data_IF_862563361414
#
_entry.id   IF_862563361414
#
_cell.length_a   1.000
_cell.length_b   1.000
_cell.length_c   1.000
_cell.angle_alpha   90.00
_cell.angle_beta   90.00
_cell.angle_gamma   90.00
#
_symmetry.space_group_name_H-M   'P 1'
#
loop_
_entity.id
_entity.type
_entity.pdbx_description
1 polymer ?
#
# COMPACT_ATOMS: atom_id res chain seq x y z
N UNK A 1 -40.52 16.58 39.29
CA UNK A 1 -40.34 17.15 38.21
C UNK A 1 -38.79 16.54 38.10
N UNK A 2 -38.58 15.27 37.66
CA UNK A 2 -37.43 14.48 37.46
C UNK A 2 -36.71 15.34 35.97
N UNK A 3 -35.66 16.18 36.13
CA UNK A 3 -35.03 16.98 34.62
C UNK A 3 -34.32 15.47 34.30
N UNK A 4 -34.09 14.76 32.92
CA UNK A 4 -33.54 13.58 32.23
C UNK A 4 -32.31 14.26 32.69
N UNK A 5 -30.68 13.39 33.24
CA UNK A 5 -29.97 13.15 33.26
C UNK A 5 -29.51 12.51 31.52
N UNK A 6 -29.83 13.18 30.14
CA UNK A 6 -29.82 12.40 29.19
C UNK A 6 -28.18 12.99 28.73
N UNK A 7 -27.61 13.04 29.30
CA UNK A 7 -25.71 13.67 28.24
C UNK A 7 -25.08 13.44 29.41
N UNK A 8 -24.26 11.92 29.26
CA UNK A 8 -22.80 12.18 29.11
C UNK A 8 -22.74 10.10 29.21
N UNK A 9 -22.93 9.70 27.88
CA UNK A 9 -22.03 8.74 27.17
C UNK A 9 -20.62 9.50 26.95
N UNK A 10 -19.44 9.36 27.81
CA UNK A 10 -18.14 9.72 26.81
C UNK A 10 -17.84 9.11 26.03
N UNK A 11 -18.61 9.21 24.91
CA UNK A 11 -17.39 8.75 23.50
C UNK A 11 -16.61 7.53 24.04
N UNK A 12 -17.18 6.25 24.04
CA UNK A 12 -16.18 4.64 24.08
C UNK A 12 -16.88 4.07 22.38
N UNK A 13 -17.38 5.14 21.55
CA UNK A 13 -17.61 4.83 20.16
C UNK A 13 -16.77 5.94 18.99
N UNK A 14 -16.69 6.47 19.35
CA UNK A 14 -16.23 7.60 18.11
C UNK A 14 -14.85 7.50 17.64
N UNK A 15 -14.06 5.98 17.78
CA UNK A 15 -12.98 5.77 17.14
C UNK A 15 -12.93 4.51 17.30
N UNK A 16 -14.36 3.34 17.31
CA UNK A 16 -14.06 2.32 16.61
C UNK A 16 -13.70 1.95 15.02
N UNK A 17 -12.77 2.60 14.32
CA UNK A 17 -11.54 2.21 13.40
C UNK A 17 -10.77 1.43 13.80
N UNK A 18 -10.88 0.19 13.02
CA UNK A 18 -10.24 -0.93 13.38
C UNK A 18 -8.66 -1.04 12.76
N UNK A 19 -8.09 -1.60 13.50
CA UNK A 19 -6.37 -1.44 12.79
C UNK A 19 -6.34 -1.63 11.98
N UNK A 20 -7.36 -1.93 10.98
CA UNK A 20 -7.09 -2.23 9.78
C UNK A 20 -7.13 -0.90 8.58
N UNK A 21 -8.11 -0.20 9.06
CA UNK A 21 -8.73 1.16 8.55
C UNK A 21 -7.51 2.14 8.84
N UNK A 22 -6.77 2.34 10.33
CA UNK A 22 -5.93 2.89 10.60
C UNK A 22 -4.80 2.87 9.48
N UNK A 23 -4.46 1.09 8.86
CA UNK A 23 -3.48 0.96 8.34
C UNK A 23 -3.67 1.58 6.91
N UNK A 24 -4.93 1.17 6.07
CA UNK A 24 -5.62 1.87 5.42
C UNK A 24 -5.03 3.50 4.59
N UNK A 25 -5.79 3.86 6.14
CA UNK A 25 -5.20 5.33 5.91
C UNK A 25 -4.01 5.86 6.04
N UNK A 26 -3.06 5.15 6.53
CA UNK A 26 -1.38 5.38 6.94
C UNK A 26 -1.34 5.14 5.88
N UNK A 27 -1.28 3.99 4.79
CA UNK A 27 -0.98 3.81 3.38
C UNK A 27 -1.52 4.69 2.63
N UNK A 28 -1.97 5.41 2.58
CA UNK A 28 -2.73 6.43 1.49
C UNK A 28 -2.10 7.85 2.17
N UNK A 29 -1.94 7.88 3.53
CA UNK A 29 -0.93 9.15 4.05
C UNK A 29 0.36 9.31 3.17
N UNK A 30 1.10 8.48 3.48
CA UNK A 30 2.47 8.14 3.51
C UNK A 30 2.56 8.06 1.87
N UNK A 31 1.75 7.43 0.86
CA UNK A 31 1.53 7.57 -0.75
C UNK A 31 1.03 9.17 -1.06
N UNK A 32 0.21 9.87 -0.48
CA UNK A 32 -0.24 11.14 -0.48
C UNK A 32 1.13 12.14 -0.09
N UNK A 33 1.66 11.58 0.59
CA UNK A 33 2.80 12.92 1.41
C UNK A 33 3.79 13.64 0.19
N UNK A 34 4.37 12.93 -0.84
CA UNK A 34 4.89 13.33 -1.82
C UNK A 34 4.22 14.30 -2.59
N UNK A 35 2.67 13.61 -2.78
CA UNK A 35 1.90 14.93 -3.88
C UNK A 35 2.03 16.73 -3.03
N UNK A 36 1.56 15.90 -1.87
CA UNK A 36 1.73 17.44 -1.16
C UNK A 36 2.70 18.54 -1.06
N UNK A 37 3.76 17.39 -1.07
CA UNK A 37 5.37 18.46 -1.16
C UNK A 37 5.75 18.72 -2.40
N UNK A 38 4.98 18.37 -3.62
CA UNK A 38 5.29 18.59 -5.13
C UNK A 38 4.52 19.65 -5.25
N UNK A 39 3.44 20.22 -4.25
CA UNK A 39 1.88 21.26 -5.09
C UNK A 39 1.30 20.12 -6.19
N UNK A 40 1.20 18.62 -6.06
CA UNK A 40 0.51 17.83 -6.76
C UNK A 40 0.68 17.90 -8.40
N UNK A 41 1.78 18.19 -8.19
CA UNK A 41 2.72 17.63 -9.46
C UNK A 41 3.05 15.95 -9.95
N UNK A 42 2.24 15.30 -10.82
CA UNK A 42 2.30 14.21 -11.10
C UNK A 42 3.16 13.90 -11.87
N UNK A 43 4.78 13.67 -11.67
CA UNK A 43 5.47 13.24 -12.58
C UNK A 43 6.49 12.09 -11.50
N UNK A 44 6.55 11.19 -12.00
CA UNK A 44 6.98 9.63 -11.71
C UNK A 44 8.46 9.91 -11.06
N UNK A 45 9.25 10.15 -11.34
CA UNK A 45 10.38 10.84 -10.94
C UNK A 45 10.48 11.50 -9.69
N UNK A 46 10.21 13.23 -9.39
CA UNK A 46 10.27 13.69 -8.45
C UNK A 46 9.47 12.83 -7.22
N UNK A 47 8.63 12.39 -7.73
CA UNK A 47 7.33 11.51 -6.87
C UNK A 47 7.99 10.33 -5.72
N UNK A 48 9.01 9.55 -7.26
CA UNK A 48 9.47 7.93 -6.24
C UNK A 48 10.84 8.89 -5.29
N UNK A 49 11.43 10.04 -5.87
CA UNK A 49 12.35 10.32 -5.08
C UNK A 49 12.28 11.03 -3.76
N UNK A 50 11.21 11.20 -3.58
CA UNK A 50 10.87 11.75 -1.96
C UNK A 50 9.94 10.65 -1.82
N UNK A 51 9.06 10.04 -1.85
CA UNK A 51 8.67 8.80 -1.36
C UNK A 51 9.20 7.35 -0.65
N UNK A 52 10.21 7.05 -1.67
CA UNK A 52 11.21 5.63 -1.12
C UNK A 52 11.82 6.27 0.00
N UNK A 53 13.24 7.20 0.50
CA UNK A 53 13.59 7.66 1.55
C UNK A 53 12.25 7.59 3.01
N UNK A 54 11.11 7.84 2.33
CA UNK A 54 9.96 8.35 3.40
C UNK A 54 9.64 6.84 3.79
N UNK A 55 9.48 5.72 2.78
CA UNK A 55 8.90 4.09 3.49
C UNK A 55 9.95 3.78 3.83
N UNK A 56 11.61 4.13 3.73
CA UNK A 56 12.70 3.75 4.19
C UNK A 56 12.51 4.13 6.34
N UNK A 57 12.18 5.05 6.16
CA UNK A 57 12.41 5.75 7.39
C UNK A 57 11.17 5.56 8.37
N UNK A 58 10.26 4.99 7.04
CA UNK A 58 8.48 4.47 8.07
C UNK A 58 8.48 2.68 8.28
N UNK A 59 9.25 2.30 7.80
CA UNK A 59 9.28 1.01 7.24
C UNK A 59 9.15 0.30 8.81
N UNK A 60 9.95 0.29 9.93
CA UNK A 60 9.71 -0.26 11.39
C UNK A 60 8.36 0.05 11.81
N UNK A 61 7.79 1.30 11.59
CA UNK A 61 6.03 1.34 12.10
C UNK A 61 5.06 0.50 11.27
N UNK A 62 5.43 0.13 9.51
CA UNK A 62 4.93 -0.53 9.13
C UNK A 62 5.17 -1.87 9.14
N UNK A 63 5.98 -2.44 9.79
CA UNK A 63 6.29 -3.83 10.15
C UNK A 63 5.48 -3.98 11.29
N UNK A 64 5.22 -3.22 12.01
CA UNK A 64 4.75 -2.93 13.70
C UNK A 64 3.43 -3.32 13.36
N UNK A 65 2.69 -3.19 12.41
CA UNK A 65 1.15 -3.36 11.95
C UNK A 65 0.91 -4.59 11.00
N UNK A 66 1.43 -4.65 10.04
CA UNK A 66 1.47 -5.48 8.74
C UNK A 66 2.08 -6.71 9.05
N UNK A 67 0.99 -7.67 9.86
CA UNK A 67 1.86 -8.80 10.73
C UNK A 67 1.12 -9.87 10.39
N UNK A 68 -0.32 -9.70 9.31
CA UNK A 68 -0.68 -10.72 8.74
C UNK A 68 -1.24 -10.91 7.56
N UNK A 69 -1.25 -11.96 6.75
CA UNK A 69 -1.58 -11.61 5.53
C UNK A 69 -2.93 -11.21 5.21
N UNK A 70 -3.54 -10.64 5.76
CA UNK A 70 -4.98 -9.85 5.84
C UNK A 70 -4.33 -8.42 5.79
N UNK A 71 -3.42 -8.18 6.38
CA UNK A 71 -2.82 -6.43 7.09
C UNK A 71 -1.94 -6.58 5.82
N UNK A 72 -1.50 -7.15 4.94
CA UNK A 72 -0.51 -7.18 3.93
C UNK A 72 -1.57 -6.90 2.36
N UNK A 73 -2.53 -7.59 2.54
CA UNK A 73 -3.45 -7.19 1.65
C UNK A 73 -4.60 -6.06 1.55
N UNK A 74 -4.33 -5.84 2.93
CA UNK A 74 -5.15 -4.37 3.11
C UNK A 74 -4.26 -3.29 3.21
N UNK A 75 -3.15 -3.25 2.71
CA UNK A 75 -2.25 -3.02 2.53
C UNK A 75 -1.87 -1.99 0.69
N UNK A 76 -1.82 -3.47 0.21
CA UNK A 76 -1.53 -3.80 -1.03
C UNK A 76 -2.85 -3.09 -2.10
N UNK A 77 -4.11 -3.26 -1.33
CA UNK A 77 -5.25 -2.71 -1.95
C UNK A 77 -5.64 -1.08 -1.99
N UNK A 78 -5.38 -0.96 -0.15
CA UNK A 78 -4.93 0.57 -0.49
C UNK A 78 -3.71 1.36 -1.70
N UNK A 79 -2.60 1.21 -1.68
CA UNK A 79 -2.25 1.41 -2.51
C UNK A 79 -2.62 1.47 -4.30
N UNK A 80 -3.34 -0.09 -4.33
CA UNK A 80 -4.19 -0.28 -5.33
C UNK A 80 -5.08 1.35 -5.87
N UNK A 81 -5.60 0.99 -4.83
CA UNK A 81 -6.74 2.57 -5.21
C UNK A 81 -6.32 3.91 -4.94
N UNK A 82 -5.31 3.95 -4.56
CA UNK A 82 -4.40 5.30 -4.57
C UNK A 82 -3.83 5.32 -6.58
N UNK A 83 -3.39 4.49 -6.41
CA UNK A 83 -2.46 4.38 -7.73
C UNK A 83 -3.97 4.45 -9.02
N UNK A 84 -4.95 3.61 -8.43
CA UNK A 84 -6.26 4.07 -10.15
C UNK A 84 -6.64 5.46 -9.90
N UNK A 85 -6.67 6.04 -8.89
CA UNK A 85 -6.95 7.73 -8.47
C UNK A 85 -5.77 8.75 -9.42
N UNK A 86 -4.44 8.09 -9.47
CA UNK A 86 -3.42 8.66 -10.06
C UNK A 86 -3.23 8.08 -11.29
N UNK A 87 -3.02 7.79 -12.29
CA UNK A 87 -3.08 6.96 -13.38
C UNK A 87 -1.51 8.04 -13.96
N UNK A 88 -1.34 8.74 -14.10
CA UNK A 88 -0.07 9.77 -14.14
C UNK A 88 1.29 9.42 -13.59
N UNK A 89 0.88 8.14 -12.68
CA UNK A 89 1.82 7.74 -11.44
C UNK A 89 1.83 5.92 -11.88
N UNK A 90 0.96 5.56 -12.59
CA UNK A 90 0.78 3.76 -12.78
C UNK A 90 2.67 3.26 -13.15
N UNK A 91 2.90 4.49 -13.73
CA UNK A 91 4.92 3.41 -13.92
C UNK A 91 5.47 3.66 -12.85
N UNK A 92 5.27 4.56 -11.71
CA UNK A 92 5.72 4.20 -10.30
C UNK A 92 5.21 3.00 -9.78
N UNK A 93 4.30 1.90 -9.65
CA UNK A 93 3.74 1.49 -8.96
C UNK A 93 4.70 0.21 -8.57
N UNK A 94 5.22 0.15 -9.61
CA UNK A 94 6.55 -1.30 -9.47
C UNK A 94 7.80 -0.96 -8.59
N UNK A 95 8.35 0.48 -8.55
CA UNK A 95 9.13 0.95 -7.93
C UNK A 95 8.63 1.33 -6.42
N UNK A 96 7.21 1.69 -6.27
CA UNK A 96 6.85 1.23 -5.03
C UNK A 96 7.15 0.30 -3.94
N UNK A 97 6.49 -0.85 -4.93
CA UNK A 97 6.00 -2.36 -4.20
C UNK A 97 7.58 -2.56 -4.10
N UNK A 98 8.56 -2.33 -5.31
CA UNK A 98 9.96 -2.83 -4.59
C UNK A 98 10.61 -2.15 -3.35
N UNK A 99 10.23 -1.04 -2.87
CA UNK A 99 10.56 -0.28 -2.20
C UNK A 99 9.85 -1.25 -0.87
N UNK A 100 8.54 -1.28 -0.80
CA UNK A 100 8.17 -2.01 0.51
C UNK A 100 8.66 -3.65 0.72
N UNK A 101 8.97 -4.43 -0.69
CA UNK A 101 9.80 -5.66 -0.69
C UNK A 101 10.78 -5.74 0.11
N UNK A 102 11.90 -4.52 -0.52
CA UNK A 102 12.91 -4.40 -0.12
C UNK A 102 13.55 -3.66 1.13
N UNK A 103 12.63 -3.78 2.18
CA UNK A 103 12.07 -3.03 3.39
C UNK A 103 11.81 -4.47 4.19
N UNK A 104 11.53 -5.37 3.51
CA UNK A 104 10.78 -6.54 4.02
C UNK A 104 9.29 -5.61 4.46
N UNK A 105 8.18 -5.24 4.24
CA UNK A 105 7.14 -4.34 4.90
C UNK A 105 6.23 -5.03 3.82
N UNK A 106 6.09 -6.13 2.89
CA UNK A 106 5.19 -6.76 2.09
C UNK A 106 6.16 -7.76 1.85
N UNK A 107 5.23 -9.01 1.96
CA UNK A 107 5.93 -10.53 1.35
C UNK A 107 5.56 -10.43 0.32
N UNK A 108 6.26 -11.36 -0.64
CA UNK A 108 6.47 -11.39 -1.76
C UNK A 108 5.14 -12.66 -2.40
N UNK A 109 4.80 -13.30 -1.26
CA UNK A 109 3.60 -14.41 -1.70
C UNK A 109 2.37 -13.08 -1.86
N UNK A 110 2.59 -12.16 -0.96
CA UNK A 110 1.34 -11.62 -0.71
C UNK A 110 1.29 -10.88 -1.92
N UNK A 111 2.59 -10.07 -2.53
CA UNK A 111 2.51 -9.23 -3.82
C UNK A 111 1.83 -9.64 -4.81
N UNK A 112 2.05 -11.51 -5.34
CA UNK A 112 2.18 -12.15 -6.10
C UNK A 112 0.23 -12.24 -5.82
N UNK A 113 -0.05 -12.73 -4.65
CA UNK A 113 -1.55 -13.22 -4.58
C UNK A 113 -2.27 -11.84 -4.83
N UNK A 114 -2.47 -10.72 -4.92
CA UNK A 114 -2.70 -9.43 -5.03
C UNK A 114 -2.75 -8.95 -6.33
N UNK A 115 -1.12 -9.24 -7.35
CA UNK A 115 -1.60 -9.51 -8.30
C UNK A 115 -2.19 -10.35 -9.02
N UNK A 116 -2.51 -11.58 -8.92
CA UNK A 116 -3.28 -12.64 -9.27
C UNK A 116 -4.61 -12.69 -9.16
N UNK A 117 -5.18 -11.65 -8.56
CA UNK A 117 -6.62 -11.53 -8.37
C UNK A 117 -7.37 -10.99 -9.67
N UNK A 118 -8.57 -12.02 -9.46
CA UNK A 118 -9.06 -11.49 -11.26
C UNK A 118 -10.66 -10.97 -10.82
N UNK A 119 -10.81 -10.84 -9.43
CA UNK A 119 -11.87 -9.09 -9.20
C UNK A 119 -11.63 -8.46 -9.04
N UNK A 120 -11.31 -7.69 -10.31
CA UNK A 120 -10.58 -6.31 -10.40
C UNK A 120 -11.40 -5.57 -11.30
N UNK A 121 -11.65 -4.06 -10.94
CA UNK A 121 -11.94 -3.05 -12.06
C UNK A 121 -11.16 -3.25 -13.22
N UNK A 122 -12.14 -2.74 -14.25
CA UNK A 122 -10.99 -2.46 -15.56
C UNK A 122 -9.84 -1.66 -16.05
N UNK A 123 -10.05 -0.57 -14.81
CA UNK A 123 -9.03 0.39 -14.73
C UNK A 123 -7.49 -0.42 -13.73
N UNK A 124 -8.16 -1.52 -12.69
CA UNK A 124 -7.25 -2.53 -11.75
C UNK A 124 -6.43 -3.24 -12.72
N UNK A 125 -7.11 -3.94 -13.87
CA UNK A 125 -6.31 -4.69 -14.92
C UNK A 125 -5.73 -4.08 -15.71
N UNK A 126 -6.21 -2.74 -16.53
CA UNK A 126 -5.03 -1.63 -17.15
C UNK A 126 -3.51 -1.68 -16.75
N UNK A 127 -3.62 -1.07 -15.07
CA UNK A 127 -2.62 -1.01 -13.88
C UNK A 127 -1.41 -2.50 -14.07
N UNK A 128 -2.16 -3.29 -13.96
CA UNK A 128 -1.39 -4.67 -13.76
C UNK A 128 -1.18 -4.84 -15.15
N UNK A 129 -1.60 -4.58 -16.46
CA UNK A 129 -0.86 -4.55 -17.50
C UNK A 129 0.41 -3.98 -17.97
N UNK A 130 0.65 -2.73 -16.97
CA UNK A 130 1.91 -2.26 -17.10
C UNK A 130 3.24 -2.40 -17.28
N UNK A 131 3.86 -2.21 -18.45
CA UNK A 131 5.05 -2.75 -18.56
C UNK A 131 5.92 -3.29 -17.33
N UNK A 132 6.43 -1.72 -16.66
CA UNK A 132 7.14 -1.80 -15.47
C UNK A 132 6.66 -2.85 -14.14
N UNK A 133 5.44 -3.51 -14.19
CA UNK A 133 4.84 -3.73 -13.42
C UNK A 133 4.99 -5.72 -13.09
N UNK A 134 4.16 -5.63 -14.47
CA UNK A 134 4.63 -7.13 -15.27
C UNK A 134 6.02 -7.80 -14.97
N UNK A 135 7.15 -6.51 -15.52
CA UNK A 135 8.64 -6.74 -14.97
C UNK A 135 9.06 -7.05 -13.62
N UNK A 136 8.29 -6.24 -12.78
CA UNK A 136 8.54 -6.15 -11.29
C UNK A 136 7.90 -8.01 -10.87
N UNK A 137 6.65 -8.39 -11.08
CA UNK A 137 6.22 -9.61 -10.93
C UNK A 137 6.67 -10.68 -11.36
N UNK A 138 7.42 -10.77 -12.76
CA UNK A 138 8.77 -11.64 -13.31
C UNK A 138 9.95 -11.86 -12.49
N UNK A 139 10.27 -10.51 -12.09
CA UNK A 139 11.44 -10.47 -11.14
C UNK A 139 11.35 -11.46 -10.10
N UNK A 140 9.95 -11.05 -9.51
CA UNK A 140 9.74 -11.29 -7.83
C UNK A 140 9.50 -13.15 -8.40
N UNK A 141 9.41 -13.66 -9.03
CA UNK A 141 9.05 -14.74 -9.32
C UNK A 141 10.08 -15.89 -9.54
N UNK A 142 11.08 -15.12 -10.58
CA UNK A 142 12.43 -15.81 -10.73
C UNK A 142 13.12 -15.33 -9.36
N UNK A 143 13.09 -14.91 -8.48
CA UNK A 143 14.31 -14.85 -7.13
C UNK A 143 13.57 -16.44 -6.05
N UNK A 144 12.25 -16.38 -5.94
CA UNK A 144 12.19 -17.60 -5.50
C UNK A 144 12.56 -18.84 -5.93
N UNK A 145 13.18 -19.15 -7.40
CA UNK A 145 13.27 -19.97 -8.19
C UNK A 145 14.99 -20.56 -7.67
N UNK A 146 15.46 -19.12 -7.78
CA UNK A 146 17.09 -19.35 -8.15
C UNK A 146 17.20 -19.68 -6.21
N UNK A 147 16.50 -19.52 -5.49
CA UNK A 147 16.56 -19.77 -3.54
C UNK A 147 16.48 -21.52 -3.40
N UNK A 148 15.50 -21.83 -4.34
CA UNK A 148 14.97 -23.52 -4.22
C UNK A 148 15.92 -24.63 -5.11
N UNK A 149 17.00 -24.05 -5.58
CA UNK A 149 17.76 -25.21 -6.46
C UNK A 149 19.06 -25.62 -5.58
N UNK A 150 19.59 -25.05 -4.89
CA UNK A 150 20.48 -25.76 -3.82
C UNK A 150 20.65 -26.67 -2.76
N UNK A 151 19.52 -27.77 -3.32
CA UNK A 151 19.60 -29.09 -2.44
C UNK A 151 19.68 -30.11 -3.45
#
# INVERSE_FOLDING_TARGET
>A
MQIQLSFFHPHRHAYNISLAEVMQVLCKVVLEFPLQQLNGVLDVKPYCSTLLPLLKRWSPLFKNYLKRASDHLCCLVAMEEFFLDHESLWEAIAKVLMGFYQQDVLAEEMILHWFSQTDITDKGRQLRKKQALQKFIQWLEEAEEESSDDE
#
